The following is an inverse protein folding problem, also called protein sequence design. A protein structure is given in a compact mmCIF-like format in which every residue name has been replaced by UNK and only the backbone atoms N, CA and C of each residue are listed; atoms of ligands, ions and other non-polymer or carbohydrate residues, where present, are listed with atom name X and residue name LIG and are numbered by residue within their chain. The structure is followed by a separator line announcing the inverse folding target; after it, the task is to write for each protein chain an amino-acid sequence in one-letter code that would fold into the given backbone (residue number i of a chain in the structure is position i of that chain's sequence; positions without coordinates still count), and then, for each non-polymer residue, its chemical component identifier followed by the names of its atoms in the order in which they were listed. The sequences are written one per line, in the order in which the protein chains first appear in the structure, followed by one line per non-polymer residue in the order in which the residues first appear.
data_IF_916792004974
#
_entry.id   IF_916792004974
#
_cell.length_a   1.000
_cell.length_b   1.000
_cell.length_c   1.000
_cell.angle_alpha   90.00
_cell.angle_beta   90.00
_cell.angle_gamma   90.00
#
_symmetry.space_group_name_H-M   'P 1'
#
loop_
_entity.id
_entity.type
_entity.pdbx_description
1 polymer ?
#
# COMPACT_ATOMS: atom_id res chain seq x y z
N UNK A 1 0.48 23.34 11.42
CA UNK A 1 2.28 22.73 11.31
C UNK A 1 2.13 23.11 9.87
N UNK A 2 3.55 23.92 9.34
CA UNK A 2 4.10 23.69 7.86
C UNK A 2 4.49 22.17 7.70
N UNK A 3 4.36 21.42 7.13
CA UNK A 3 4.58 19.87 6.44
C UNK A 3 5.48 19.94 5.17
N UNK A 4 6.57 19.78 4.83
CA UNK A 4 6.87 19.18 3.32
C UNK A 4 7.01 17.63 3.51
N UNK A 5 6.37 17.02 2.29
CA UNK A 5 6.44 15.37 2.42
C UNK A 5 7.10 16.01 0.83
N UNK A 6 8.59 14.78 0.91
CA UNK A 6 9.02 14.70 -0.11
C UNK A 6 9.13 13.38 -0.64
N UNK A 7 8.88 12.77 -1.98
CA UNK A 7 8.41 11.54 -2.54
C UNK A 7 8.73 11.40 -3.95
N UNK A 8 9.16 10.04 -4.40
CA UNK A 8 9.69 9.97 -5.46
C UNK A 8 8.82 10.71 -6.81
N UNK A 9 7.62 10.43 -6.71
CA UNK A 9 6.60 10.16 -7.99
C UNK A 9 5.22 10.75 -7.24
N UNK A 10 4.14 10.78 -7.94
CA UNK A 10 2.85 10.78 -7.52
C UNK A 10 1.90 9.64 -8.26
N UNK A 11 2.81 8.73 -8.73
CA UNK A 11 1.76 7.58 -9.76
C UNK A 11 1.21 6.74 -8.92
N UNK A 12 0.76 5.71 -9.61
CA UNK A 12 -0.24 4.10 -8.84
C UNK A 12 0.21 3.66 -7.81
N UNK A 13 0.75 4.08 -6.97
CA UNK A 13 1.50 3.30 -5.86
C UNK A 13 0.95 3.72 -4.54
N UNK A 14 1.27 3.00 -3.52
CA UNK A 14 0.58 2.72 -2.28
C UNK A 14 1.01 4.06 -1.13
N UNK A 15 2.56 4.44 -1.67
CA UNK A 15 2.78 5.44 -0.10
C UNK A 15 1.97 6.69 -0.90
N UNK A 16 2.04 6.77 -2.21
CA UNK A 16 1.59 7.90 -3.69
C UNK A 16 -0.10 8.42 -2.53
N UNK A 17 -0.85 6.70 -2.90
CA UNK A 17 -1.95 6.68 -1.90
C UNK A 17 -2.27 7.45 -0.97
N UNK A 18 -1.55 7.07 -0.40
CA UNK A 18 -1.77 7.10 1.21
C UNK A 18 -0.53 8.44 2.04
N UNK A 19 -0.16 9.35 1.22
CA UNK A 19 0.08 10.73 1.00
C UNK A 19 -1.28 11.60 0.42
N UNK A 20 -1.98 10.84 -0.89
CA UNK A 20 -2.69 12.03 -0.96
C UNK A 20 -3.85 12.01 -0.08
N UNK A 21 -4.36 10.86 0.60
CA UNK A 21 -5.33 10.76 1.99
C UNK A 21 -4.83 11.68 2.60
N UNK A 22 -4.26 11.70 3.00
CA UNK A 22 -3.42 12.33 4.43
C UNK A 22 -3.22 13.69 3.85
N UNK A 23 -2.85 14.46 3.09
CA UNK A 23 -3.03 15.99 2.66
C UNK A 23 -4.72 16.05 2.17
N UNK A 24 -5.09 15.54 1.61
CA UNK A 24 -6.54 15.89 1.58
C UNK A 24 -7.53 15.70 2.72
N UNK A 25 -7.30 15.43 3.38
CA UNK A 25 -8.09 15.19 4.99
C UNK A 25 -7.54 15.71 6.12
N UNK A 26 -6.19 15.88 6.21
CA UNK A 26 -5.83 16.70 7.19
C UNK A 26 -6.02 17.93 6.74
N UNK A 27 -7.16 19.50 7.52
CA UNK A 27 -6.98 20.68 7.46
C UNK A 27 -6.40 21.43 8.15
N UNK A 28 -5.85 21.11 8.77
CA UNK A 28 -4.99 21.87 10.46
C UNK A 28 -3.63 22.03 9.89
N UNK A 29 -3.18 21.47 8.82
CA UNK A 29 -2.07 21.36 8.54
C UNK A 29 -1.71 21.97 6.62
N UNK A 30 -0.99 22.50 7.04
CA UNK A 30 -0.33 23.42 5.83
C UNK A 30 0.79 22.16 5.05
N UNK A 31 0.14 21.24 3.92
CA UNK A 31 0.74 20.58 2.84
C UNK A 31 1.65 21.05 1.68
N UNK A 32 2.63 20.45 1.75
CA UNK A 32 3.35 20.97 0.92
C UNK A 32 4.38 19.58 -0.01
N UNK A 33 4.02 19.21 -0.73
CA UNK A 33 5.03 17.78 -1.39
C UNK A 33 5.72 18.26 -2.53
N UNK A 34 6.84 17.69 -2.32
CA UNK A 34 7.90 17.74 -3.65
C UNK A 34 8.18 16.27 -4.01
N UNK A 35 8.36 16.48 -5.36
CA UNK A 35 8.43 15.35 -6.38
C UNK A 35 9.82 15.40 -6.50
N UNK A 36 10.31 13.72 -6.87
CA UNK A 36 11.81 14.07 -7.67
C UNK A 36 11.66 13.85 -8.72
N UNK A 37 10.95 13.01 -9.33
CA UNK A 37 10.70 12.85 -10.98
C UNK A 37 9.25 13.43 -11.42
N UNK A 38 9.62 13.14 -12.57
CA UNK A 38 8.12 13.79 -13.44
C UNK A 38 7.64 12.24 -13.79
N UNK A 39 6.46 13.00 -12.87
CA UNK A 39 5.31 11.82 -13.32
C UNK A 39 4.05 12.28 -13.66
N UNK A 40 2.92 11.49 -14.61
CA UNK A 40 1.86 11.89 -14.68
C UNK A 40 1.21 11.44 -12.71
N UNK A 41 0.83 12.42 -12.40
CA UNK A 41 0.01 12.21 -10.88
C UNK A 41 -1.29 11.56 -11.44
N UNK A 42 -1.39 10.44 -10.79
CA UNK A 42 -2.59 9.28 -10.33
C UNK A 42 -3.73 9.51 -9.49
N UNK A 43 -3.56 10.37 -8.33
CA UNK A 43 -4.65 10.22 -7.56
C UNK A 43 -4.85 11.97 -7.49
N UNK A 44 -5.86 12.04 -6.94
CA UNK A 44 -6.10 13.76 -6.92
C UNK A 44 -5.68 14.21 -5.67
N UNK A 45 -5.45 15.14 -5.52
CA UNK A 45 -4.63 16.23 -4.47
C UNK A 45 -5.66 17.43 -4.20
N UNK A 46 -6.06 18.01 -3.08
CA UNK A 46 -6.31 19.31 -3.28
C UNK A 46 -5.87 20.15 -3.56
N UNK A 47 -6.14 21.24 -4.17
CA UNK A 47 -5.63 22.23 -4.98
C UNK A 47 -4.96 23.16 -3.96
N UNK A 48 -5.46 23.40 -2.92
CA UNK A 48 -5.02 24.40 -1.61
C UNK A 48 -3.35 23.70 -1.37
N UNK A 49 -3.28 22.00 -1.69
CA UNK A 49 -1.87 21.60 -1.47
C UNK A 49 -0.74 21.55 -2.76
N UNK A 50 0.52 23.03 -2.15
CA UNK A 50 1.30 22.74 -3.48
C UNK A 50 2.61 21.72 -3.88
N UNK A 51 2.37 21.77 -4.71
CA UNK A 51 3.02 20.91 -5.87
C UNK A 51 3.99 21.29 -6.33
N UNK A 52 5.73 21.02 -6.31
CA UNK A 52 6.46 21.31 -6.36
C UNK A 52 7.55 20.05 -7.25
N UNK A 53 7.28 19.82 -8.24
CA UNK A 53 7.94 19.21 -8.92
C UNK A 53 9.30 19.39 -9.57
N UNK A 54 10.69 18.84 -8.94
CA UNK A 54 11.86 18.95 -9.47
C UNK A 54 12.55 18.33 -10.54
N UNK A 55 12.01 17.85 -11.15
CA UNK A 55 11.67 17.01 -12.63
C UNK A 55 13.52 17.08 -13.13
N UNK A 56 13.95 16.20 -12.10
CA UNK A 56 15.43 15.78 -11.93
C UNK A 56 15.61 14.39 -13.16
N UNK A 57 16.80 14.26 -13.59
CA UNK A 57 17.13 12.99 -14.60
C UNK A 57 17.86 11.84 -13.31
N UNK A 58 17.48 11.14 -13.63
CA UNK A 58 18.22 9.94 -13.22
C UNK A 58 19.91 9.88 -13.69
N UNK A 59 20.83 11.19 -13.07
CA UNK A 59 21.85 10.98 -12.96
C UNK A 59 22.94 11.52 -11.64
N UNK A 60 24.02 11.52 -11.81
CA UNK A 60 24.47 11.62 -10.38
C UNK A 60 24.54 13.54 -10.05
N UNK A 61 24.94 14.35 -11.31
CA UNK A 61 24.75 15.68 -11.00
C UNK A 61 23.25 16.32 -10.54
N UNK A 62 22.16 15.49 -11.07
CA UNK A 62 20.91 15.73 -10.80
C UNK A 62 20.86 15.24 -9.03
N UNK A 63 21.45 14.21 -8.35
CA UNK A 63 21.87 13.99 -7.13
C UNK A 63 21.74 15.36 -6.29
N UNK A 64 23.50 15.72 -6.46
CA UNK A 64 23.61 16.66 -5.83
C UNK A 64 23.01 18.60 -6.42
N UNK A 65 22.39 18.67 -7.33
CA UNK A 65 21.17 19.31 -7.69
C UNK A 65 19.82 19.40 -7.06
N UNK A 66 19.81 18.07 -6.52
CA UNK A 66 18.17 17.54 -6.11
C UNK A 66 18.22 18.20 -4.50
N UNK A 67 19.69 17.83 -3.38
CA UNK A 67 19.94 18.58 -2.33
C UNK A 67 19.77 20.13 -2.40
N UNK A 68 20.89 20.76 -3.42
CA UNK A 68 20.32 22.37 -3.54
C UNK A 68 18.94 22.85 -3.81
N UNK A 69 18.24 22.10 -4.52
CA UNK A 69 17.06 22.77 -4.76
C UNK A 69 16.18 22.04 -3.81
N UNK A 70 16.06 20.87 -3.24
CA UNK A 70 15.63 21.05 -2.10
C UNK A 70 15.82 22.02 -1.08
N UNK A 71 16.85 21.86 -0.62
CA UNK A 71 17.51 23.35 0.34
C UNK A 71 17.37 24.97 -0.02
N UNK A 72 16.46 25.04 -1.35
CA UNK A 72 16.31 26.30 -1.68
C UNK A 72 14.86 26.48 -1.46
N UNK A 73 13.99 25.47 -1.15
CA UNK A 73 12.74 25.52 -1.29
C UNK A 73 12.41 25.22 0.44
N UNK A 74 13.27 24.37 1.26
CA UNK A 74 13.26 24.38 2.85
C UNK A 74 13.73 25.89 3.18
N UNK A 75 14.76 26.52 2.93
CA UNK A 75 15.17 27.84 3.12
C UNK A 75 13.54 29.28 2.75
N UNK A 76 13.40 28.71 1.73
CA UNK A 76 12.17 29.77 1.30
C UNK A 76 10.48 29.40 2.32
N UNK A 77 10.48 28.16 2.39
CA UNK A 77 8.97 27.48 3.02
C UNK A 77 9.43 27.65 4.43
N UNK A 78 11.13 27.43 5.21
CA UNK A 78 10.48 27.27 6.62
C UNK A 78 9.83 26.40 7.36
N UNK A 79 9.62 25.20 6.68
CA UNK A 79 8.73 23.75 7.48
C UNK A 79 9.19 23.69 8.57
N UNK A 80 8.32 23.10 9.58
CA UNK A 80 8.46 22.57 11.15
C UNK A 80 8.69 21.02 10.43
N UNK A 81 8.29 20.66 9.97
CA UNK A 81 8.82 19.14 9.42
C UNK A 81 8.78 18.97 7.63
N UNK A 82 9.68 17.90 7.93
CA UNK A 82 10.11 17.17 6.55
C UNK A 82 9.83 15.73 6.86
N UNK A 83 8.49 15.22 5.97
CA UNK A 83 8.41 13.68 6.13
C UNK A 83 8.94 13.36 4.58
N UNK A 84 9.86 12.29 4.77
CA UNK A 84 9.92 11.58 3.32
C UNK A 84 9.71 10.53 3.32
N UNK A 85 9.30 10.05 1.99
CA UNK A 85 8.51 8.56 1.56
C UNK A 85 9.48 7.55 0.51
N UNK A 86 9.59 6.22 1.45
CA UNK A 86 10.38 5.52 0.70
C UNK A 86 11.69 5.75 0.20
N UNK A 87 11.99 5.46 -0.95
CA UNK A 87 13.24 5.71 -1.38
C UNK A 87 13.75 7.53 -1.11
N UNK A 88 13.02 8.33 -0.97
CA UNK A 88 13.21 9.56 -0.75
C UNK A 88 13.66 9.75 0.67
N UNK A 89 13.52 8.51 1.78
CA UNK A 89 14.61 8.64 2.84
C UNK A 89 15.75 8.47 3.12
N UNK A 90 16.78 8.32 2.37
CA UNK A 90 18.20 8.54 1.81
C UNK A 90 18.62 10.25 1.73
N UNK A 91 17.74 10.48 1.37
CA UNK A 91 17.85 12.32 1.19
C UNK A 91 18.21 13.30 2.49
N UNK A 92 16.97 12.48 3.58
CA UNK A 92 16.98 12.95 4.85
C UNK A 92 17.78 13.79 5.82
N UNK A 93 18.83 12.20 6.32
CA UNK A 93 20.03 12.93 6.28
C UNK A 93 20.60 13.97 6.15
N UNK A 94 20.79 13.69 5.29
CA UNK A 94 22.18 15.46 4.59
C UNK A 94 21.29 16.37 4.54
N UNK A 95 20.06 16.87 4.12
CA UNK A 95 19.12 18.05 4.38
C UNK A 95 18.83 18.01 6.06
N UNK A 96 18.90 17.35 7.01
CA UNK A 96 19.18 17.19 8.50
C UNK A 96 20.51 18.12 8.97
N UNK A 97 21.20 17.82 8.59
CA UNK A 97 23.12 18.43 9.04
C UNK A 97 22.44 19.93 8.47
N UNK A 98 22.16 19.96 7.24
CA UNK A 98 21.71 21.53 6.87
C UNK A 98 21.01 22.27 7.63
N UNK A 99 19.92 21.35 8.42
CA UNK A 99 18.26 22.42 8.56
C UNK A 99 18.15 21.48 10.27
N UNK A 100 19.16 22.03 10.87
CA UNK A 100 19.28 21.23 12.54
C UNK A 100 17.65 21.46 13.29
N UNK A 101 16.99 23.10 12.93
CA UNK A 101 15.65 23.25 13.44
C UNK A 101 14.43 22.67 12.82
N UNK A 102 14.93 22.09 11.78
CA UNK A 102 13.68 21.53 10.72
C UNK A 102 13.40 19.90 11.63
N UNK A 103 12.43 19.55 12.20
CA UNK A 103 12.31 18.04 12.33
C UNK A 103 12.27 16.80 11.20
N UNK A 104 13.43 16.30 10.76
CA UNK A 104 13.03 14.99 10.00
C UNK A 104 12.55 14.01 10.33
N UNK A 105 11.37 13.07 9.56
CA UNK A 105 10.82 12.07 9.97
C UNK A 105 10.91 11.31 8.25
N UNK A 106 10.96 9.77 8.87
CA UNK A 106 11.43 8.93 7.22
C UNK A 106 10.18 8.04 7.77
N UNK A 107 9.13 7.99 6.60
CA UNK A 107 8.51 6.64 6.30
C UNK A 107 8.37 5.78 5.81
N UNK A 108 8.56 4.19 6.01
CA UNK A 108 8.88 3.09 5.38
C UNK A 108 7.63 2.62 5.57
N UNK A 109 7.41 2.30 3.96
CA UNK A 109 6.55 1.70 3.61
C UNK A 109 6.45 0.56 2.93
N UNK A 110 7.54 -0.13 3.60
CA UNK A 110 7.88 -1.53 2.77
C UNK A 110 8.59 -2.31 3.96
N UNK A 111 9.06 -3.94 3.86
CA UNK A 111 10.20 -4.58 5.11
C UNK A 111 11.13 -4.15 3.96
N UNK A 112 12.20 -5.22 5.00
CA UNK A 112 13.88 -5.02 4.78
C UNK A 112 14.46 -6.33 3.85
N UNK A 113 13.18 -7.49 4.21
CA UNK A 113 14.04 -8.96 4.53
C UNK A 113 15.47 -9.16 3.18
N UNK A 114 15.13 -8.32 2.20
CA UNK A 114 15.36 -9.29 1.19
C UNK A 114 16.49 -8.30 0.19
N UNK A 115 16.66 -6.88 0.73
CA UNK A 115 17.25 -5.58 0.21
C UNK A 115 18.41 -5.41 0.10
N UNK A 116 19.03 -5.59 1.70
CA UNK A 116 20.61 -5.55 1.30
C UNK A 116 21.17 -6.35 2.30
N UNK A 117 22.99 -6.49 2.16
CA UNK A 117 24.02 -7.31 2.28
C UNK A 117 24.37 -6.75 3.80
N UNK A 118 24.82 -7.57 4.65
CA UNK A 118 25.41 -6.97 6.44
C UNK A 118 25.96 -5.34 6.11
N UNK A 119 26.94 -5.21 5.19
CA UNK A 119 27.80 -4.01 5.34
C UNK A 119 26.96 -2.76 4.92
N UNK A 120 25.83 -2.83 4.01
CA UNK A 120 24.95 -1.76 3.58
C UNK A 120 24.17 -1.16 4.71
N UNK A 121 23.36 -2.73 5.35
CA UNK A 121 22.60 -2.43 6.69
C UNK A 121 23.29 -1.81 7.93
N UNK A 122 24.70 -1.81 7.97
CA UNK A 122 25.18 -1.04 9.38
C UNK A 122 25.61 0.32 8.77
N UNK A 123 25.95 0.57 7.47
CA UNK A 123 26.59 2.01 7.06
C UNK A 123 24.75 2.74 6.92
N UNK A 124 23.68 1.76 6.61
CA UNK A 124 22.35 2.94 7.06
C UNK A 124 21.71 2.88 8.12
N UNK A 125 21.68 1.75 8.80
CA UNK A 125 21.61 2.04 10.20
C UNK A 125 22.15 3.63 10.85
N UNK A 126 23.69 3.51 10.62
CA UNK A 126 23.76 5.17 11.68
C UNK A 126 23.83 6.20 10.64
N UNK A 127 23.47 6.13 9.34
CA UNK A 127 22.82 7.11 8.29
C UNK A 127 21.51 7.59 8.51
N UNK A 128 21.01 6.66 8.61
CA UNK A 128 19.21 7.04 9.01
C UNK A 128 19.01 7.42 10.85
N UNK A 129 19.53 6.90 11.54
CA UNK A 129 19.46 7.41 12.39
C UNK A 129 19.67 8.94 13.28
N UNK A 130 20.46 9.77 11.89
CA UNK A 130 20.61 10.93 12.33
C UNK A 130 19.07 11.89 12.24
N UNK A 131 18.07 11.53 12.19
CA UNK A 131 16.44 12.19 11.55
C UNK A 131 15.88 12.03 13.69
N UNK A 132 14.97 12.85 12.98
CA UNK A 132 14.20 12.85 14.53
C UNK A 132 13.61 11.95 14.47
N UNK A 133 12.48 11.33 13.70
CA UNK A 133 11.93 10.23 13.78
C UNK A 133 11.76 9.47 12.64
N UNK A 134 10.68 8.41 13.09
CA UNK A 134 10.27 7.44 12.28
C UNK A 134 8.84 6.79 12.02
N UNK A 135 8.41 6.43 11.12
CA UNK A 135 6.78 6.34 11.02
C UNK A 135 7.21 4.80 10.16
N UNK A 136 6.45 3.71 10.72
CA UNK A 136 6.25 2.27 9.72
C UNK A 136 4.95 2.03 9.65
N UNK A 137 4.72 1.86 8.44
CA UNK A 137 3.35 1.23 7.53
C UNK A 137 2.55 0.12 8.46
N UNK A 138 3.54 -0.87 9.19
CA UNK A 138 2.90 -1.87 9.65
C UNK A 138 4.19 -2.17 11.01
N UNK A 139 4.05 -3.09 12.03
CA UNK A 139 4.59 -3.87 12.84
C UNK A 139 5.39 -4.80 11.99
N UNK A 140 4.90 -5.48 11.24
CA UNK A 140 5.85 -6.56 10.63
C UNK A 140 7.12 -5.71 9.89
N UNK A 141 6.67 -4.46 9.37
CA UNK A 141 7.92 -3.69 8.78
C UNK A 141 8.83 -3.14 9.99
N UNK A 142 7.99 -2.95 10.86
CA UNK A 142 9.02 -2.30 12.17
C UNK A 142 9.97 -3.75 12.97
N UNK A 143 9.29 -4.75 12.94
CA UNK A 143 10.02 -5.81 13.41
C UNK A 143 11.07 -6.27 12.38
N UNK A 144 11.37 -6.06 10.97
CA UNK A 144 11.96 -6.30 10.35
C UNK A 144 13.21 -5.54 9.74
N UNK A 145 13.31 -4.35 10.56
CA UNK A 145 14.21 -2.92 10.55
C UNK A 145 14.59 -3.60 11.82
N UNK A 146 14.01 -4.13 13.10
CA UNK A 146 14.89 -4.54 14.38
C UNK A 146 15.31 -5.74 14.02
N UNK A 147 14.65 -6.86 13.24
CA UNK A 147 15.61 -7.59 13.25
C UNK A 147 16.98 -7.82 12.46
N UNK A 148 16.85 -6.76 11.71
CA UNK A 148 18.72 -6.21 11.17
C UNK A 148 18.91 -5.19 11.80
N UNK A 149 19.16 -5.22 12.80
CA UNK A 149 19.74 -3.92 14.08
C UNK A 149 19.42 -2.94 14.14
N UNK A 150 18.19 -2.42 13.48
CA UNK A 150 18.17 -0.36 13.46
C UNK A 150 17.75 -0.56 14.75
N UNK A 151 17.53 0.34 16.02
CA UNK A 151 16.99 1.10 16.57
C UNK A 151 16.24 2.02 16.81
N UNK A 152 15.18 2.72 16.94
CA UNK A 152 14.41 4.14 16.40
C UNK A 152 13.77 4.87 17.06
N UNK A 153 14.42 5.69 17.71
CA UNK A 153 14.16 6.52 18.93
C UNK A 153 12.91 6.95 18.39
N UNK A 154 11.56 7.34 18.90
CA UNK A 154 10.36 8.02 18.74
C UNK A 154 10.17 7.83 17.48
N UNK A 155 10.08 6.29 17.36
CA UNK A 155 9.17 5.19 16.44
C UNK A 155 7.73 5.34 16.39
N UNK A 156 7.45 5.28 15.67
CA UNK A 156 5.67 5.06 15.42
C UNK A 156 5.35 4.31 14.39
N UNK A 157 4.20 3.44 14.68
CA UNK A 157 3.49 2.35 13.46
C UNK A 157 2.17 3.53 13.30
N UNK A 158 1.88 3.38 11.92
CA UNK A 158 0.84 4.19 11.18
C UNK A 158 0.39 3.76 9.89
N UNK A 159 -0.58 3.21 10.13
CA UNK A 159 -1.24 2.12 9.04
C UNK A 159 -1.49 2.65 7.97
N UNK A 160 -1.85 2.12 6.68
CA UNK A 160 -2.21 2.86 5.90
C UNK A 160 -4.30 3.15 6.14
N UNK A 161 -4.30 4.23 5.77
CA UNK A 161 -6.01 4.99 6.15
C UNK A 161 -7.28 4.76 5.11
N UNK A 162 -8.16 4.13 4.70
CA UNK A 162 -8.98 4.25 3.60
C UNK A 162 -10.17 5.61 4.19
N UNK A 163 -10.44 6.48 2.76
CA UNK A 163 -11.71 6.90 3.13
C UNK A 163 -12.77 6.18 3.28
N UNK A 164 -13.53 6.97 4.01
CA UNK A 164 -15.04 6.19 4.20
C UNK A 164 -16.04 6.35 2.67
N UNK A 165 -16.47 4.84 2.83
CA UNK A 165 -17.32 4.66 1.35
C UNK A 165 -18.60 4.08 2.41
N UNK A 166 -19.77 4.13 1.61
CA UNK A 166 -20.73 3.42 1.37
C UNK A 166 -20.42 1.76 1.21
N UNK A 167 -21.33 1.18 1.93
CA UNK A 167 -21.39 -0.57 1.93
C UNK A 167 -21.96 -0.56 0.74
N UNK A 168 -21.22 -1.15 -0.22
CA UNK A 168 -21.64 -1.35 -1.61
C UNK A 168 -21.19 -3.24 -2.08
N UNK A 169 -21.34 -4.01 -1.50
CA UNK A 169 -20.92 -5.35 -1.68
C UNK A 169 -22.27 -5.49 -2.50
N UNK A 170 -21.62 -6.34 -3.56
CA UNK A 170 -22.59 -6.82 -4.42
C UNK A 170 -23.41 -8.08 -3.51
N UNK A 171 -24.62 -8.31 -3.17
CA UNK A 171 -25.10 -9.45 -3.23
C UNK A 171 -25.58 -10.03 -4.28
N UNK A 172 -25.05 -11.69 -4.06
CA UNK A 172 -25.46 -12.23 -5.39
C UNK A 172 -26.70 -12.96 -5.47
N UNK A 173 -27.36 -12.63 -6.56
CA UNK A 173 -28.81 -13.45 -7.04
C UNK A 173 -28.52 -14.15 -7.31
N UNK A 174 -27.48 -14.63 -8.28
CA UNK A 174 -27.12 -15.84 -9.17
C UNK A 174 -26.40 -16.73 -8.46
N UNK A 175 -26.39 -17.92 -9.43
CA UNK A 175 -25.36 -18.97 -8.73
C UNK A 175 -24.12 -19.35 -9.60
N UNK A 176 -24.03 -17.69 -10.06
CA UNK A 176 -22.42 -17.61 -10.22
C UNK A 176 -21.18 -16.51 -9.79
N UNK A 177 -20.45 -17.27 -8.80
CA UNK A 177 -19.50 -16.82 -8.07
C UNK A 177 -18.45 -15.66 -9.10
N UNK A 178 -18.34 -14.67 -8.45
CA UNK A 178 -17.27 -14.06 -9.31
C UNK A 178 -16.12 -13.31 -7.93
N UNK A 179 -14.53 -13.90 -8.36
CA UNK A 179 -13.63 -13.27 -7.57
C UNK A 179 -12.92 -12.50 -8.20
N UNK A 180 -12.45 -11.24 -7.29
CA UNK A 180 -11.42 -10.32 -7.94
C UNK A 180 -9.84 -10.61 -7.40
N UNK A 181 -9.06 -9.91 -8.45
CA UNK A 181 -7.64 -9.85 -8.77
C UNK A 181 -6.94 -8.50 -8.77
N UNK A 182 -6.36 -7.52 -7.84
CA UNK A 182 -5.88 -5.94 -8.04
C UNK A 182 -4.56 -6.71 -8.05
N UNK A 183 -3.29 -6.15 -9.14
CA UNK A 183 -2.10 -6.08 -8.57
C UNK A 183 -1.71 -5.72 -9.99
N UNK A 184 -0.52 -5.54 -9.70
CA UNK A 184 0.75 -5.30 -11.18
C UNK A 184 1.06 -6.52 -10.89
N UNK A 185 1.47 -6.91 -12.58
CA UNK A 185 2.47 -8.39 -12.75
C UNK A 185 3.88 -8.30 -11.94
N UNK A 186 4.24 -8.95 -11.11
CA UNK A 186 5.53 -8.76 -10.29
C UNK A 186 5.52 -10.20 -9.45
N UNK A 187 6.91 -11.02 -9.55
CA UNK A 187 7.12 -12.25 -8.76
C UNK A 187 6.45 -12.03 -7.31
N UNK A 188 6.72 -10.93 -6.95
CA UNK A 188 6.39 -10.90 -5.37
C UNK A 188 4.70 -11.08 -4.91
N UNK A 189 3.82 -11.39 -6.35
CA UNK A 189 2.43 -10.89 -6.00
C UNK A 189 1.59 -11.76 -6.40
N UNK A 190 2.42 -13.48 -7.04
CA UNK A 190 2.84 -14.51 -7.21
C UNK A 190 1.32 -14.95 -8.02
N UNK A 191 1.54 -14.17 -9.32
CA UNK A 191 -0.52 -14.77 -9.87
C UNK A 191 0.11 -15.98 -10.46
N UNK A 192 0.96 -16.65 -10.91
CA UNK A 192 1.21 -18.01 -11.09
C UNK A 192 0.63 -18.80 -10.66
N UNK A 193 0.82 -18.62 -9.32
CA UNK A 193 0.02 -19.80 -8.00
C UNK A 193 -1.67 -19.38 -7.83
N UNK A 194 -2.08 -18.09 -7.85
CA UNK A 194 -3.18 -17.70 -8.23
C UNK A 194 -4.21 -18.18 -9.48
N UNK A 195 -3.46 -18.58 -10.89
CA UNK A 195 -4.12 -18.79 -12.04
C UNK A 195 -3.48 -20.56 -12.06
N UNK A 196 -3.23 -21.05 -11.46
CA UNK A 196 -2.67 -22.38 -11.39
C UNK A 196 -4.02 -22.98 -10.73
N UNK A 197 -4.26 -22.40 -9.38
CA UNK A 197 -5.42 -22.94 -8.35
C UNK A 197 -6.52 -22.26 -8.83
N UNK A 198 -7.10 -21.78 -9.27
CA UNK A 198 -8.08 -21.04 -9.88
C UNK A 198 -8.31 -21.64 -11.55
N UNK A 199 -7.71 -22.33 -12.17
CA UNK A 199 -7.52 -23.18 -12.85
C UNK A 199 -8.14 -24.38 -12.97
N UNK A 200 -7.45 -25.24 -12.03
CA UNK A 200 -7.88 -26.32 -11.61
C UNK A 200 -9.30 -26.01 -10.86
N UNK A 201 -9.67 -25.12 -10.06
CA UNK A 201 -10.84 -25.18 -9.32
C UNK A 201 -12.05 -24.74 -9.88
N UNK A 202 -12.22 -24.01 -11.57
CA UNK A 202 -12.98 -24.11 -12.22
C UNK A 202 -13.71 -24.87 -13.24
N UNK A 203 -12.92 -25.90 -13.12
CA UNK A 203 -13.32 -27.21 -13.52
C UNK A 203 -14.94 -27.57 -13.42
N UNK A 204 -15.86 -26.98 -14.47
CA UNK A 204 -16.59 -27.48 -14.12
C UNK A 204 -17.57 -26.73 -13.08
N UNK A 205 -17.29 -25.87 -12.77
CA UNK A 205 -18.12 -24.79 -11.69
C UNK A 205 -18.44 -23.54 -12.52
N UNK A 206 -19.53 -22.77 -12.15
CA UNK A 206 -19.81 -21.40 -12.54
C UNK A 206 -19.20 -20.53 -12.08
N UNK A 207 -17.75 -20.04 -11.72
CA UNK A 207 -17.36 -18.91 -11.73
C UNK A 207 -16.56 -18.64 -12.45
N UNK A 208 -16.33 -17.19 -12.08
CA UNK A 208 -15.05 -15.88 -12.78
C UNK A 208 -14.29 -15.57 -11.63
N UNK A 209 -13.13 -15.23 -12.66
CA UNK A 209 -12.10 -14.77 -12.29
C UNK A 209 -11.36 -12.99 -13.14
N UNK A 210 -11.81 -11.86 -12.41
CA UNK A 210 -11.17 -10.51 -12.93
C UNK A 210 -10.18 -10.25 -12.33
N UNK A 211 -9.48 -9.59 -13.55
CA UNK A 211 -8.40 -9.78 -13.39
C UNK A 211 -7.59 -8.43 -13.90
N UNK A 212 -7.02 -7.30 -13.04
CA UNK A 212 -6.90 -6.22 -13.09
C UNK A 212 -5.37 -5.80 -12.48
N UNK A 213 -4.30 -4.97 -13.21
CA UNK A 213 -3.25 -4.46 -13.00
C UNK A 213 -2.43 -4.71 -14.14
N UNK A 214 -1.32 -3.13 -13.55
CA UNK A 214 -0.19 -2.92 -14.94
C UNK A 214 -0.35 -4.34 -15.52
N UNK A 215 0.74 -4.47 -16.41
CA UNK A 215 1.43 -5.65 -17.04
C UNK A 215 0.57 -7.02 -16.72
N UNK A 216 -0.48 -7.15 -16.59
CA UNK A 216 -0.94 -8.13 -15.76
C UNK A 216 -1.63 -8.94 -16.75
N UNK A 217 -1.01 -9.42 -17.90
CA UNK A 217 -2.04 -10.22 -19.23
C UNK A 217 -2.09 -10.96 -19.27
N UNK A 218 -3.18 -11.91 -19.99
CA UNK A 218 -3.28 -13.08 -20.66
C UNK A 218 -2.14 -13.70 -21.24
N UNK A 219 -0.98 -13.28 -21.86
CA UNK A 219 -0.03 -14.02 -22.69
C UNK A 219 1.02 -14.12 -21.64
N UNK A 220 1.05 -13.51 -20.62
CA UNK A 220 2.15 -13.98 -19.62
C UNK A 220 1.33 -15.26 -18.71
N UNK A 221 0.19 -15.55 -18.47
CA UNK A 221 -0.16 -16.20 -17.91
C UNK A 221 -0.73 -17.54 -18.46
N UNK A 222 -1.19 -17.68 -20.12
CA UNK A 222 -1.94 -18.48 -20.44
C UNK A 222 -1.29 -19.85 -20.89
N UNK A 223 -0.36 -20.02 -20.61
CA UNK A 223 0.46 -21.58 -20.17
C UNK A 223 -0.70 -22.22 -19.37
N UNK A 224 -0.90 -21.40 -17.75
CA UNK A 224 -1.45 -22.15 -16.85
C UNK A 224 -2.77 -22.44 -16.84
N UNK A 225 -3.45 -22.25 -18.18
CA UNK A 225 -4.94 -21.66 -18.03
C UNK A 225 -5.17 -22.74 -19.48
N UNK A 226 -6.01 -23.88 -19.22
CA UNK A 226 -6.24 -24.81 -20.27
C UNK A 226 -7.70 -24.15 -21.18
N UNK A 227 -7.88 -25.20 -22.45
CA UNK A 227 -8.35 -24.12 -23.60
C UNK A 227 -9.82 -24.35 -23.25
N UNK A 228 -9.81 -25.24 -22.08
CA UNK A 228 -11.88 -25.04 -21.77
C UNK A 228 -11.92 -24.03 -21.04
N UNK A 229 -11.14 -23.73 -20.06
CA UNK A 229 -11.17 -22.50 -18.79
C UNK A 229 -10.81 -21.42 -19.17
N UNK A 230 -10.80 -20.64 -20.30
CA UNK A 230 -10.10 -19.44 -20.64
C UNK A 230 -11.52 -18.50 -20.73
N UNK A 231 -12.43 -18.60 -20.51
CA UNK A 231 -13.84 -18.06 -20.77
C UNK A 231 -14.22 -17.50 -18.66
N UNK A 232 -13.43 -18.23 -17.97
CA UNK A 232 -13.64 -18.25 -17.01
C UNK A 232 -12.59 -16.78 -16.02
N UNK A 233 -11.57 -16.05 -16.97
CA UNK A 233 -10.78 -15.33 -16.68
C UNK A 233 -11.02 -14.43 -17.31
N UNK A 234 -11.50 -13.07 -16.81
CA UNK A 234 -11.58 -11.52 -17.24
C UNK A 234 -10.63 -10.92 -17.07
N UNK A 235 -9.74 -10.58 -18.40
CA UNK A 235 -8.40 -9.43 -18.11
C UNK A 235 -8.88 -7.95 -18.41
N UNK A 236 -8.74 -7.38 -17.29
CA UNK A 236 -9.27 -5.48 -17.26
C UNK A 236 -8.08 -5.23 -17.66
N UNK A 237 -7.04 -5.57 -17.58
CA UNK A 237 -5.55 -4.05 -17.76
C UNK A 237 -5.47 -3.30 -16.78
N UNK A 238 -4.53 -2.43 -16.64
CA UNK A 238 -4.73 -1.35 -15.76
C UNK A 238 -5.85 -0.65 -15.72
N UNK A 239 -6.50 -0.60 -14.73
CA UNK A 239 -7.57 0.54 -14.29
C UNK A 239 -7.48 1.83 -13.71
N UNK A 240 -7.85 2.54 -14.03
CA UNK A 240 -7.97 3.79 -13.05
C UNK A 240 -8.22 4.10 -11.44
N UNK A 241 -9.05 3.26 -11.32
CA UNK A 241 -10.16 3.18 -10.70
C UNK A 241 -10.28 1.48 -10.01
N UNK A 242 -9.80 1.08 -8.89
CA UNK A 242 -9.63 -0.18 -8.70
C UNK A 242 -11.17 -0.70 -8.60
N UNK A 243 -11.81 0.35 -7.53
CA UNK A 243 -13.38 0.15 -6.99
C UNK A 243 -14.27 -0.38 -8.31
N UNK A 244 -13.84 -0.06 -9.35
CA UNK A 244 -14.85 -1.00 -10.11
C UNK A 244 -14.48 -1.94 -10.59
N UNK A 245 -13.77 -3.13 -10.42
CA UNK A 245 -13.35 -4.40 -9.83
C UNK A 245 -14.28 -4.71 -8.51
N UNK A 246 -13.60 -4.08 -7.30
CA UNK A 246 -14.26 -4.42 -6.14
C UNK A 246 -16.31 -4.59 -6.05
N UNK A 247 -16.55 -3.79 -6.75
CA UNK A 247 -18.27 -3.64 -6.63
C UNK A 247 -18.64 -4.86 -7.59
N UNK A 248 -17.84 -5.49 -8.41
CA UNK A 248 -18.82 -6.67 -9.20
C UNK A 248 -18.14 -7.81 -9.38
N UNK A 249 -16.77 -8.28 -7.42
CA UNK A 249 -16.74 -9.43 -7.08
C UNK A 249 -17.49 -9.84 -5.84
N UNK A 250 -17.86 -10.94 -5.47
CA UNK A 250 -18.14 -11.73 -4.25
C UNK A 250 -16.59 -11.76 -3.05
N UNK A 251 -15.56 -11.97 -3.69
CA UNK A 251 -14.48 -11.76 -3.04
C UNK A 251 -13.14 -11.13 -3.62
N UNK A 252 -12.52 -10.59 -2.82
CA UNK A 252 -10.89 -10.28 -3.67
C UNK A 252 -10.07 -11.07 -2.83
N UNK A 253 -9.16 -11.97 -4.19
CA UNK A 253 -8.01 -13.09 -3.81
C UNK A 253 -6.37 -12.01 -3.46
N UNK A 254 -5.92 -12.45 -2.83
CA UNK A 254 -4.60 -11.80 -2.74
C UNK A 254 -3.63 -12.62 -2.41
N UNK A 255 -2.60 -13.65 -3.12
CA UNK A 255 -2.01 -14.40 -3.10
C UNK A 255 -0.46 -13.86 -2.46
N UNK A 256 -0.07 -12.93 -2.70
CA UNK A 256 1.20 -12.14 -2.32
C UNK A 256 1.60 -13.24 -1.57
N UNK A 257 3.39 -13.04 -2.23
CA UNK A 257 3.97 -13.90 -0.80
C UNK A 257 5.36 -12.43 0.10
N UNK A 258 5.15 -11.23 -0.20
CA UNK A 258 5.32 -10.23 1.05
C UNK A 258 4.74 -9.42 0.71
N UNK A 259 4.20 -8.14 1.68
CA UNK A 259 3.79 -7.27 1.38
C UNK A 259 4.13 -6.17 2.45
N UNK A 260 4.64 -5.07 3.02
CA UNK A 260 4.24 -4.25 4.20
C UNK A 260 2.86 -3.90 4.10
N UNK A 261 1.67 -3.29 4.08
CA UNK A 261 0.54 -3.56 4.11
C UNK A 261 -0.46 -3.15 2.61
N UNK A 262 -1.07 -4.18 2.00
CA UNK A 262 -1.52 -4.53 1.18
C UNK A 262 -2.73 -3.53 0.81
N UNK A 263 -2.80 -2.56 0.03
CA UNK A 263 -4.10 -1.51 0.11
C UNK A 263 -5.17 -2.35 -0.18
N UNK A 264 -5.16 -3.35 -1.25
CA UNK A 264 -6.11 -3.73 -1.69
C UNK A 264 -7.02 -4.29 -0.88
N UNK A 265 -6.48 -5.03 -0.27
CA UNK A 265 -7.54 -5.78 1.40
C UNK A 265 -8.61 -4.71 2.03
N UNK A 266 -7.62 -3.62 2.16
CA UNK A 266 -8.36 -2.83 2.99
C UNK A 266 -9.37 -1.68 1.84
N UNK A 267 -9.46 -1.16 0.73
CA UNK A 267 -9.53 -1.05 -0.03
C UNK A 267 -11.02 -1.67 -0.45
N UNK A 268 -10.97 -2.96 -1.13
CA UNK A 268 -12.17 -3.73 -1.08
C UNK A 268 -12.65 -4.09 0.08
N UNK A 269 -12.22 -4.01 1.46
CA UNK A 269 -12.97 -4.26 2.73
C UNK A 269 -14.14 -2.68 3.11
N UNK A 270 -13.45 -1.72 2.66
CA UNK A 270 -13.88 -0.70 2.93
C UNK A 270 -15.18 -0.27 1.94
N UNK A 271 -15.82 -1.16 1.05
CA UNK A 271 -16.87 -1.38 0.70
C UNK A 271 -17.47 -2.51 0.70
N UNK A 272 -17.12 -3.69 1.52
CA UNK A 272 -17.51 -4.93 2.26
C UNK A 272 -17.35 -5.97 1.77
N UNK A 273 -16.40 -5.86 0.33
CA UNK A 273 -15.95 -6.99 -0.01
C UNK A 273 -15.41 -7.58 0.73
N UNK A 274 -15.24 -9.10 0.84
CA UNK A 274 -14.70 -9.95 2.01
C UNK A 274 -13.48 -10.63 0.84
N UNK A 275 -12.60 -10.92 1.83
CA UNK A 275 -10.90 -11.28 1.29
C UNK A 275 -10.36 -12.58 1.52
N UNK A 276 -10.03 -12.80 0.78
CA UNK A 276 -9.73 -14.48 0.66
C UNK A 276 -8.04 -14.31 0.49
N UNK A 277 -7.07 -14.89 1.32
CA UNK A 277 -5.89 -14.06 1.44
C UNK A 277 -4.38 -15.18 2.25
N UNK A 278 -3.23 -15.36 1.20
CA UNK A 278 -2.02 -15.54 2.03
C UNK A 278 -1.97 -14.70 2.89
N UNK A 279 -0.99 -15.34 4.04
CA UNK A 279 0.24 -14.08 4.43
C UNK A 279 1.25 -13.60 4.46
N UNK A 280 0.75 -12.52 3.90
CA UNK A 280 1.86 -11.31 3.23
C UNK A 280 1.55 -10.21 3.68
N UNK A 281 3.10 -9.75 4.30
CA UNK A 281 3.04 -8.63 5.52
C UNK A 281 2.00 -8.65 6.62
N UNK A 282 0.86 -7.85 6.56
CA UNK A 282 -0.05 -7.63 7.80
C UNK A 282 -1.63 -7.83 6.58
N UNK A 283 -1.75 -8.40 5.97
CA UNK A 283 -2.95 -8.78 4.89
C UNK A 283 -4.07 -9.62 6.45
N UNK A 284 -3.08 -10.93 7.02
CA UNK A 284 -3.89 -11.55 8.23
C UNK A 284 -4.66 -10.88 9.26
N UNK A 285 -3.50 -9.65 9.81
CA UNK A 285 -3.54 -8.57 10.34
C UNK A 285 -4.91 -8.07 10.35
N UNK A 286 -5.07 -7.08 8.85
CA UNK A 286 -5.75 -6.18 8.44
C UNK A 286 -7.21 -6.97 8.09
N UNK A 287 -7.35 -8.25 7.82
CA UNK A 287 -7.75 -9.27 7.32
C UNK A 287 -8.77 -9.92 9.22
N UNK A 288 -8.08 -9.92 10.48
CA UNK A 288 -8.99 -10.59 11.36
C UNK A 288 -9.72 -11.78 10.70
N UNK A 289 -10.82 -11.75 11.52
CA UNK A 289 -11.77 -12.98 11.31
C UNK A 289 -12.98 -12.35 10.53
N UNK A 290 -12.84 -11.30 9.69
CA UNK A 290 -14.07 -10.77 8.68
C UNK A 290 -13.38 -11.64 7.36
N UNK A 291 -13.05 -12.14 6.67
CA UNK A 291 -12.13 -12.58 5.85
C UNK A 291 -11.37 -14.41 6.11
N UNK A 292 -10.96 -14.66 4.83
CA UNK A 292 -10.37 -16.48 4.43
C UNK A 292 -8.96 -16.17 4.71
N UNK A 293 -8.42 -16.81 5.19
CA UNK A 293 -6.99 -17.01 5.77
C UNK A 293 -6.39 -18.70 5.08
N UNK A 294 -5.51 -18.07 3.65
CA UNK A 294 -5.16 -19.33 3.11
C UNK A 294 -3.55 -19.23 3.14
N UNK A 295 -2.94 -20.39 3.01
CA UNK A 295 -1.33 -20.53 2.81
C UNK A 295 -0.98 -20.82 0.94
N UNK A 296 -0.02 -20.40 0.73
CA UNK A 296 0.58 -20.47 -0.37
C UNK A 296 1.34 -22.09 -0.71
N UNK A 297 0.43 -23.12 -0.17
CA UNK A 297 0.68 -24.63 -0.52
C UNK A 297 -0.35 -24.84 -1.90
N UNK A 298 -0.28 -25.68 -2.49
CA UNK A 298 -0.72 -26.31 -3.68
C UNK A 298 -2.19 -26.99 -2.80
N UNK A 299 -2.91 -26.70 -3.93
CA UNK A 299 -4.35 -26.77 -2.92
C UNK A 299 -5.68 -25.92 -2.10
N UNK A 300 -4.53 -24.83 -1.40
CA UNK A 300 -4.73 -24.36 -0.53
C UNK A 300 -5.81 -23.17 -0.72
N UNK A 301 -5.47 -22.68 -1.84
CA UNK A 301 -7.13 -21.94 -2.27
C UNK A 301 -7.84 -22.38 -2.92
N UNK A 302 -7.48 -23.68 -4.07
CA UNK A 302 -8.81 -24.35 -4.40
C UNK A 302 -9.77 -25.05 -3.14
N UNK A 303 -9.49 -25.51 -2.11
CA UNK A 303 -10.40 -26.30 -1.42
C UNK A 303 -11.01 -24.65 -0.48
N UNK A 304 -10.67 -23.52 -0.37
CA UNK A 304 -10.79 -22.07 0.43
C UNK A 304 -12.15 -22.08 -1.07
N UNK A 305 -11.91 -21.89 -1.92
CA UNK A 305 -12.84 -21.93 -3.12
C UNK A 305 -14.26 -22.95 -3.03
N UNK A 306 -13.83 -24.27 -3.33
CA UNK A 306 -14.34 -24.95 -2.90
C UNK A 306 -16.10 -25.44 -1.85
N UNK A 307 -15.07 -24.90 -0.63
CA UNK A 307 -15.94 -24.43 0.39
C UNK A 307 -16.62 -23.31 0.46
N UNK A 308 -16.67 -22.06 -0.36
CA UNK A 308 -17.42 -21.30 -1.02
C UNK A 308 -18.32 -21.36 -1.80
N UNK A 309 -18.55 -22.33 -2.30
CA UNK A 309 -19.61 -22.67 -3.75
C UNK A 309 -20.36 -23.09 -2.83
N UNK A 310 -19.90 -23.83 -1.81
CA UNK A 310 -21.27 -24.50 -0.94
C UNK A 310 -21.68 -23.96 0.20
N UNK A 311 -20.76 -22.78 0.39
CA UNK A 311 -21.21 -21.98 1.94
C UNK A 311 -21.47 -20.48 1.77
N UNK A 312 -21.99 -19.76 0.77
CA UNK A 312 -21.90 -18.81 -0.18
C UNK A 312 -23.12 -17.53 0.89
N UNK A 313 -23.55 -18.12 1.97
CA UNK A 313 -24.39 -17.17 3.06
C UNK A 313 -23.13 -16.82 4.16
N UNK A 314 -21.73 -17.45 4.42
CA UNK A 314 -20.57 -16.99 4.86
C UNK A 314 -20.21 -15.63 4.43
N UNK A 315 -19.89 -15.46 2.59
CA UNK A 315 -19.99 -14.36 2.48
C UNK A 315 -20.34 -13.22 2.68
N UNK A 316 -21.56 -13.01 2.36
CA UNK A 316 -22.42 -12.16 3.27
C UNK A 316 -22.08 -11.86 4.52
N UNK A 317 -21.88 -12.54 5.58
CA UNK A 317 -21.50 -12.80 6.80
C UNK A 317 -20.13 -11.66 7.13
N UNK A 318 -19.15 -12.17 6.54
CA UNK A 318 -17.91 -11.45 6.13
C UNK A 318 -17.64 -10.33 5.40
N UNK A 319 -18.54 -10.14 4.51
CA UNK A 319 -18.39 -8.56 3.78
C UNK A 319 -18.96 -7.46 5.08
N UNK A 320 -20.04 -8.16 5.87
CA UNK A 320 -20.35 -7.50 7.06
C UNK A 320 -19.74 -6.84 8.25
N UNK A 321 -18.49 -7.92 8.51
CA UNK A 321 -17.40 -8.16 9.46
C UNK A 321 -16.61 -7.24 8.62
N UNK A 322 -15.84 -7.26 7.18
CA UNK A 322 -14.68 -6.99 6.48
C UNK A 322 -14.56 -5.23 6.88
N UNK A 323 -16.34 -4.74 6.01
CA UNK A 323 -16.44 -3.50 6.26
C UNK A 323 -16.64 -2.90 7.62
N UNK A 324 -17.05 -2.98 8.85
CA UNK A 324 -17.27 -2.84 9.81
C UNK A 324 -15.74 -2.69 10.31
N UNK A 325 -15.07 -3.28 10.41
CA UNK A 325 -13.78 -3.53 10.82
C UNK A 325 -13.02 -2.17 9.95
N UNK A 326 -12.86 -2.10 9.07
CA UNK A 326 -12.65 -0.89 8.37
C UNK A 326 -12.49 0.34 8.98
N UNK A 327 -14.09 0.70 9.09
CA UNK A 327 -15.19 1.94 9.68
C UNK A 327 -14.20 2.45 11.41
N UNK A 328 -13.89 0.70 11.78
CA UNK A 328 -13.45 0.74 13.28
C UNK A 328 -12.08 1.17 13.46
N UNK A 329 -11.38 1.01 12.76
CA UNK A 329 -9.79 0.54 12.82
C UNK A 329 -8.71 1.00 11.62
N UNK A 330 -9.46 1.53 10.41
CA UNK A 330 -8.16 1.89 9.03
C UNK A 330 -9.33 3.08 8.46
N UNK A 331 -10.29 4.05 8.88
CA UNK A 331 -10.83 5.02 8.42
C UNK A 331 -9.21 5.85 8.66
N UNK A 332 -8.70 6.79 7.30
CA UNK A 332 -8.32 7.55 7.23
C UNK A 332 -8.28 8.79 8.06
N UNK A 333 -9.33 9.19 8.76
CA UNK A 333 -9.73 10.30 9.88
C UNK A 333 -8.70 9.86 11.08
N UNK A 334 -9.05 8.78 11.44
CA UNK A 334 -8.39 8.21 12.74
C UNK A 334 -6.96 8.48 12.59
N UNK A 335 -6.31 7.80 11.01
CA UNK A 335 -4.98 8.17 10.70
C UNK A 335 -4.31 9.44 10.80
N UNK A 336 -4.86 10.04 9.81
CA UNK A 336 -4.71 11.63 10.33
C UNK A 336 -4.60 12.09 11.95
N UNK A 337 -5.24 11.88 12.57
CA UNK A 337 -4.97 12.03 13.96
C UNK A 337 -4.02 11.34 14.64
N UNK A 338 -3.31 10.08 13.92
CA UNK A 338 -2.19 9.32 14.37
C UNK A 338 -0.95 10.19 14.06
N UNK A 339 -1.33 10.85 12.94
CA UNK A 339 -0.02 11.52 12.33
C UNK A 339 0.29 12.99 12.69
N UNK A 340 -1.14 13.48 13.22
CA UNK A 340 -0.85 14.97 14.10
C UNK A 340 0.01 14.62 15.16
N UNK A 341 -0.85 13.98 15.83
CA UNK A 341 -0.28 14.01 17.34
C UNK A 341 0.99 13.11 17.42
N UNK A 342 1.75 12.39 16.46
CA UNK A 342 2.94 11.83 16.63
C UNK A 342 3.82 12.94 16.06
N UNK A 343 3.09 14.35 15.15
CA UNK A 343 4.36 15.59 14.65
C UNK A 343 4.54 16.13 15.73
N UNK A 344 2.94 16.68 16.47
CA UNK A 344 3.34 17.60 18.18
C UNK A 344 4.47 16.36 18.74
N UNK A 345 4.20 15.47 19.17
CA UNK A 345 4.99 14.92 19.76
C UNK A 345 6.66 14.72 19.18
N UNK A 346 6.77 14.95 18.41
CA UNK A 346 8.14 15.02 17.48
C UNK A 346 8.87 16.16 17.46
N UNK A 347 7.97 17.77 17.42
CA UNK A 347 8.35 19.01 17.53
C UNK A 347 8.66 19.34 19.02
N UNK A 348 7.65 18.42 20.03
CA UNK A 348 8.15 18.72 21.18
C UNK A 348 9.22 17.83 22.03
N UNK A 349 9.68 17.58 21.29
CA UNK A 349 10.87 16.46 21.82
C UNK A 349 11.96 17.22 21.72
N UNK A 350 13.13 17.25 22.35
CA UNK A 350 14.17 18.18 23.28
C UNK A 350 15.51 17.45 22.30
#
# INVERSE_FOLDING_TARGET
MRIIHIITTLESGGAERMLSNLVNCDTENEHIIITLFEAKQHYEINEEVKVINLNLNNNILSRLKMVLMIQKVLISIRPDIVQTWMKSNYIAPILKIFNSRIKFILNFRHGVKERYNFVSKLILKHYLNIVDGYIFVSNSSFKEFGEIGFKFDNSVVITNGFLKRDYNYRSNTTKELVFGYVGRFNFIKNQEFLIKEFNEFVTNKNAKLILAGRGLTYEKLTKYISDENKNHFIWKGEVKDPFQVYENIDALILTSKSEGFPNVIGEAMSIGVPVISTNAGESYEIIGDSGFKIDSTQGSLRTTLDYLVENQEELVEKSRMAYQRIQDNYLIENKVEEYKDYYKKIIGAK
#
